data_IF_184424559331
#
_entry.id   IF_184424559331
#
_cell.length_a   1.000
_cell.length_b   1.000
_cell.length_c   1.000
_cell.angle_alpha   90.00
_cell.angle_beta   90.00
_cell.angle_gamma   90.00
#
_symmetry.space_group_name_H-M   'P 1'
#
loop_
_entity.id
_entity.type
_entity.pdbx_description
1 polymer ?
#
# COMPACT_ATOMS: atom_id res chain seq x y z
N UNK A 1 9.62 -11.16 12.05
CA UNK A 1 10.35 -11.48 10.51
C UNK A 1 10.32 -12.68 10.61
N UNK A 2 10.71 -13.31 11.61
CA UNK A 2 11.65 -14.94 10.59
C UNK A 2 10.64 -15.80 10.38
N UNK A 3 9.63 -15.58 11.16
CA UNK A 3 8.41 -16.28 10.84
C UNK A 3 8.06 -15.77 9.07
N UNK A 4 7.55 -14.78 8.88
CA UNK A 4 6.91 -14.18 7.88
C UNK A 4 8.30 -14.69 6.65
N UNK A 5 9.87 -14.94 6.98
CA UNK A 5 10.47 -14.85 5.73
C UNK A 5 10.34 -16.44 5.94
N UNK A 6 10.40 -17.39 6.61
CA UNK A 6 10.01 -18.77 6.43
C UNK A 6 8.83 -18.87 5.49
N UNK A 7 7.76 -18.12 5.65
CA UNK A 7 6.49 -18.33 5.00
C UNK A 7 6.58 -17.80 3.61
N UNK A 8 7.52 -16.75 3.92
CA UNK A 8 7.13 -16.16 2.39
C UNK A 8 8.24 -17.03 1.02
N UNK A 9 9.14 -17.82 1.64
CA UNK A 9 10.28 -18.24 1.19
C UNK A 9 10.04 -19.81 0.66
N UNK A 10 8.60 -20.26 0.65
CA UNK A 10 7.46 -21.10 0.62
C UNK A 10 6.54 -21.13 -0.11
N UNK A 11 6.02 -19.59 -0.67
CA UNK A 11 4.83 -19.28 -1.08
C UNK A 11 4.86 -19.97 -2.77
N UNK A 12 3.81 -20.87 -2.85
CA UNK A 12 3.47 -21.07 -4.72
C UNK A 12 2.75 -20.52 -4.99
N UNK A 13 2.59 -19.09 -4.50
CA UNK A 13 1.49 -18.70 -5.21
C UNK A 13 1.89 -17.48 -5.89
N UNK A 14 1.11 -17.38 -6.89
CA UNK A 14 1.49 -15.69 -7.63
C UNK A 14 1.39 -14.57 -7.01
N UNK A 15 0.18 -14.54 -6.45
CA UNK A 15 -0.19 -12.87 -5.69
C UNK A 15 0.06 -13.47 -4.03
N UNK A 16 0.75 -12.43 -3.21
CA UNK A 16 0.94 -12.30 -1.94
C UNK A 16 0.40 -11.04 -1.05
N UNK A 17 -0.34 -11.45 -0.30
CA UNK A 17 -1.03 -10.00 0.01
C UNK A 17 -0.40 -10.15 1.76
N UNK A 18 -0.23 -9.23 2.36
CA UNK A 18 -0.01 -9.61 4.09
C UNK A 18 -0.96 -8.22 4.38
N UNK A 19 -1.72 -8.81 5.32
CA UNK A 19 -2.43 -7.98 6.44
C UNK A 19 -2.03 -8.57 7.54
N UNK A 20 -1.32 -6.58 8.45
CA UNK A 20 -0.68 -6.07 9.63
C UNK A 20 -1.63 -4.98 10.30
N UNK A 21 -1.95 -4.88 11.95
CA UNK A 21 -2.47 -3.25 12.32
C UNK A 21 -1.92 -2.49 11.57
N UNK A 22 -0.59 -2.91 12.73
CA UNK A 22 0.68 -0.99 12.38
C UNK A 22 0.98 -0.96 10.75
N UNK A 23 0.46 0.18 10.53
CA UNK A 23 1.50 0.19 9.08
C UNK A 23 2.86 0.40 9.15
N UNK A 24 3.01 0.00 7.99
CA UNK A 24 5.00 0.11 7.28
C UNK A 24 5.53 1.44 7.64
N UNK A 25 4.68 2.86 7.16
CA UNK A 25 4.43 3.86 6.55
C UNK A 25 3.69 4.96 7.60
N UNK A 26 3.25 5.40 8.55
CA UNK A 26 2.22 5.66 9.27
C UNK A 26 2.23 7.04 8.78
N UNK A 27 0.58 7.30 8.29
CA UNK A 27 0.00 8.63 7.99
C UNK A 27 -0.85 9.40 8.85
N UNK A 28 -1.00 8.84 9.94
CA UNK A 28 -1.03 9.96 11.32
C UNK A 28 -0.30 10.91 11.81
N UNK A 29 -0.82 11.79 11.79
CA UNK A 29 0.25 12.68 12.87
C UNK A 29 0.83 12.65 13.93
N UNK A 30 1.62 12.93 14.36
CA UNK A 30 2.76 12.60 15.28
C UNK A 30 3.19 10.64 15.46
N UNK A 31 2.62 9.92 14.54
CA UNK A 31 3.42 8.53 14.41
C UNK A 31 4.27 8.13 13.53
N UNK A 32 4.69 6.73 14.05
CA UNK A 32 6.00 6.20 13.45
C UNK A 32 5.71 5.43 14.19
N UNK A 33 6.11 3.71 13.16
CA UNK A 33 5.93 2.43 13.37
C UNK A 33 7.82 1.84 13.04
N UNK A 34 8.26 2.76 13.24
CA UNK A 34 10.45 2.68 12.83
C UNK A 34 10.66 1.06 13.37
N UNK A 35 10.42 0.94 14.72
CA UNK A 35 10.97 -0.09 15.16
C UNK A 35 10.38 -1.89 14.03
N UNK A 36 8.96 -1.70 13.93
CA UNK A 36 8.31 -2.95 13.31
C UNK A 36 8.71 -2.51 11.45
N UNK A 37 8.96 -1.66 10.74
CA UNK A 37 9.82 -0.90 9.75
C UNK A 37 11.11 -1.65 9.95
N UNK A 38 11.92 -1.31 10.71
CA UNK A 38 13.38 -1.83 10.30
C UNK A 38 13.19 -3.10 10.42
N UNK A 39 12.45 -3.86 11.27
CA UNK A 39 12.25 -5.38 11.47
C UNK A 39 11.77 -6.10 9.90
N UNK A 40 10.45 -5.56 9.60
CA UNK A 40 9.84 -6.21 8.48
C UNK A 40 10.07 -6.11 6.96
N UNK A 41 10.15 -4.02 7.11
CA UNK A 41 10.77 -3.97 5.53
C UNK A 41 11.67 -4.78 5.14
N UNK A 42 12.64 -5.05 5.63
CA UNK A 42 13.65 -5.92 4.47
C UNK A 42 12.99 -7.52 4.00
N UNK A 43 12.66 -8.07 4.78
CA UNK A 43 11.34 -9.09 4.59
C UNK A 43 10.79 -8.83 3.43
N UNK A 44 10.02 -7.24 3.31
CA UNK A 44 8.70 -7.23 2.55
C UNK A 44 9.66 -7.35 1.25
N UNK A 45 10.47 -6.72 1.30
CA UNK A 45 11.88 -6.15 0.17
C UNK A 45 11.60 -7.12 -0.58
N UNK A 46 12.89 -7.86 0.10
CA UNK A 46 13.12 -9.18 -0.19
C UNK A 46 12.17 -10.29 -1.28
N UNK A 47 10.88 -10.52 -0.92
CA UNK A 47 9.98 -10.90 -1.25
C UNK A 47 9.48 -10.28 -2.79
N UNK A 48 9.37 -9.02 -2.81
CA UNK A 48 8.21 -8.11 -3.13
C UNK A 48 7.05 -8.36 -3.09
N UNK A 49 6.56 -8.25 -1.54
CA UNK A 49 5.24 -8.58 -1.55
C UNK A 49 4.12 -7.38 -2.11
N UNK A 50 3.53 -8.02 -2.84
CA UNK A 50 2.26 -7.47 -3.53
C UNK A 50 1.66 -6.11 -3.62
N UNK A 51 1.00 -6.79 -2.18
CA UNK A 51 0.21 -5.98 -1.50
C UNK A 51 0.03 -5.76 0.21
N UNK A 52 0.12 -4.76 1.09
CA UNK A 52 0.18 -4.52 1.96
C UNK A 52 -0.99 -3.98 2.45
N UNK A 53 -2.20 -4.87 3.71
CA UNK A 53 -2.96 -4.15 3.91
C UNK A 53 -3.12 -3.74 5.39
N UNK A 54 -3.35 -2.70 5.68
CA UNK A 54 -2.76 -1.84 6.84
C UNK A 54 -3.71 -1.05 7.72
N UNK A 55 -3.95 -1.06 8.96
CA UNK A 55 -4.48 -0.36 10.23
C UNK A 55 -3.87 1.02 10.84
N UNK A 56 -4.30 0.99 12.17
CA UNK A 56 -4.16 1.70 13.07
C UNK A 56 -4.04 3.22 13.08
N UNK A 57 -3.42 3.87 11.58
CA UNK A 57 -4.14 5.05 11.81
C UNK A 57 -5.13 5.49 11.13
N UNK A 58 -5.77 5.88 11.57
CA UNK A 58 -7.46 6.29 11.33
C UNK A 58 -7.05 7.27 10.46
N UNK A 59 -6.58 7.25 9.24
CA UNK A 59 -6.74 8.02 8.16
C UNK A 59 -6.62 6.89 6.92
N UNK A 60 -6.93 7.67 5.36
CA UNK A 60 -6.53 6.86 4.47
C UNK A 60 -5.01 7.39 3.66
N UNK A 61 -4.84 6.58 3.21
CA UNK A 61 -3.19 6.20 2.27
C UNK A 61 -2.67 5.06 1.64
N UNK A 62 -2.47 5.64 0.43
CA UNK A 62 -1.79 4.33 -1.01
C UNK A 62 -0.99 4.54 -1.45
N UNK A 63 0.19 4.46 -1.08
CA UNK A 63 1.37 4.57 -1.83
C UNK A 63 2.36 3.16 -2.56
N UNK A 64 3.63 3.36 -2.62
CA UNK A 64 3.93 2.19 -3.00
C UNK A 64 5.52 2.17 -3.19
N UNK A 65 6.53 1.23 -3.11
CA UNK A 65 7.97 1.48 -3.00
C UNK A 65 8.40 1.35 -4.59
N UNK A 66 9.26 1.85 -6.03
CA UNK A 66 9.43 1.74 -7.06
C UNK A 66 10.47 0.61 -7.19
N UNK A 67 10.29 -0.28 -8.23
CA UNK A 67 11.24 -1.48 -7.98
C UNK A 67 12.55 -0.82 -8.32
N UNK A 68 12.84 0.16 -8.39
CA UNK A 68 14.60 0.99 -8.78
C UNK A 68 14.02 2.43 -7.99
N UNK A 69 14.79 2.62 -6.63
CA UNK A 69 14.65 3.98 -6.28
C UNK A 69 15.43 5.07 -7.19
N UNK A 70 16.26 4.98 -8.31
CA UNK A 70 16.52 5.98 -9.34
C UNK A 70 15.83 6.20 -10.25
N UNK A 71 14.41 5.27 -10.72
CA UNK A 71 13.66 5.46 -11.64
C UNK A 71 11.76 5.47 -10.87
N UNK A 72 11.59 6.58 -10.97
CA UNK A 72 10.43 6.97 -9.85
C UNK A 72 9.64 7.15 -10.77
N UNK A 73 9.68 8.00 -12.08
CA UNK A 73 9.22 7.81 -13.41
C UNK A 73 8.67 5.88 -14.20
N UNK A 74 8.87 5.19 -13.53
CA UNK A 74 8.55 3.82 -13.93
C UNK A 74 7.39 2.83 -13.24
N UNK A 75 6.66 2.58 -14.15
CA UNK A 75 5.44 2.10 -13.39
C UNK A 75 5.93 0.95 -12.21
N UNK A 76 7.07 0.72 -12.48
CA UNK A 76 7.66 -0.97 -12.03
C UNK A 76 7.50 -0.90 -10.42
N UNK A 77 6.98 -1.52 -9.94
CA UNK A 77 7.22 -1.44 -8.14
C UNK A 77 7.34 -2.96 -7.62
N UNK A 78 8.16 -2.77 -6.33
CA UNK A 78 8.14 -3.68 -5.25
C UNK A 78 6.70 -4.18 -4.25
N UNK A 79 5.94 -3.40 -4.04
CA UNK A 79 5.20 -3.48 -3.10
C UNK A 79 4.29 -1.63 -3.27
N UNK A 80 3.00 -2.16 -3.24
CA UNK A 80 1.69 -1.44 -2.78
C UNK A 80 1.58 -1.36 -1.29
N UNK A 81 1.36 -0.10 -0.54
CA UNK A 81 1.06 0.07 0.80
C UNK A 81 -0.29 0.46 1.09
N UNK A 82 -1.04 0.21 1.68
CA UNK A 82 -2.70 0.74 2.00
C UNK A 82 -2.32 0.89 3.28
N UNK A 83 -2.85 2.23 4.03
CA UNK A 83 -3.32 1.97 5.22
C UNK A 83 -4.85 2.40 5.21
N UNK A 84 -6.07 1.76 5.74
CA UNK A 84 -7.52 2.38 5.57
C UNK A 84 -7.71 2.18 7.11
N UNK A 85 -9.21 3.37 7.28
CA UNK A 85 -9.75 3.16 8.26
C UNK A 85 -11.35 3.00 7.58
N UNK A 86 -12.04 2.22 8.47
CA UNK A 86 -13.07 2.00 8.49
C UNK A 86 -14.14 2.57 9.53
N UNK A 87 -14.07 2.87 10.71
CA UNK A 87 -14.60 2.90 11.79
C UNK A 87 -14.64 4.57 11.84
N UNK A 88 -15.37 5.22 12.89
CA UNK A 88 -15.65 7.02 12.94
C UNK A 88 -14.50 7.39 13.47
N UNK A 89 -13.77 6.90 14.16
CA UNK A 89 -12.95 7.78 14.74
C UNK A 89 -11.47 8.02 13.57
N UNK A 90 -11.39 9.16 13.72
CA UNK A 90 -10.11 10.03 13.11
C UNK A 90 -9.29 10.47 13.21
N UNK A 91 -8.14 10.51 12.38
CA UNK A 91 -7.03 11.36 12.88
C UNK A 91 -6.76 12.16 11.94
N UNK A 92 -5.84 13.25 12.45
CA UNK A 92 -5.13 14.23 11.47
C UNK A 92 -4.18 13.79 10.65
N UNK A 93 -4.08 13.73 9.25
CA UNK A 93 -2.92 13.23 8.33
C UNK A 93 -1.47 13.82 8.87
N UNK A 94 -0.37 13.37 8.32
CA UNK A 94 0.73 14.24 8.69
C UNK A 94 1.15 15.07 7.66
N UNK A 95 1.53 16.58 8.58
CA UNK A 95 1.82 17.71 7.51
C UNK A 95 2.82 17.47 6.59
N UNK A 96 3.78 16.73 6.47
CA UNK A 96 4.66 16.00 5.42
C UNK A 96 4.43 14.93 4.38
N UNK A 97 3.63 14.12 4.57
CA UNK A 97 2.64 13.38 3.94
C UNK A 97 3.76 12.29 4.35
N UNK A 98 3.97 11.51 3.18
CA UNK A 98 5.05 10.51 3.26
C UNK A 98 6.69 11.26 3.24
N UNK A 99 7.11 12.21 2.76
CA UNK A 99 8.20 12.98 2.59
C UNK A 99 9.25 12.37 3.36
N UNK A 100 8.99 12.24 4.62
CA UNK A 100 10.02 11.67 5.59
C UNK A 100 10.62 10.08 5.86
N UNK A 101 9.89 9.24 4.64
CA UNK A 101 10.16 7.94 4.37
C UNK A 101 10.74 7.91 2.92
N UNK A 102 10.89 9.50 2.07
CA UNK A 102 11.31 9.10 0.09
C UNK A 102 12.54 8.40 0.87
N UNK A 103 13.79 8.35 1.69
CA UNK A 103 15.12 7.87 2.18
C UNK A 103 14.81 6.39 1.82
N UNK A 104 13.57 5.97 2.44
CA UNK A 104 13.06 4.39 2.58
C UNK A 104 13.10 4.05 0.95
N UNK A 105 12.15 4.95 0.21
CA UNK A 105 11.75 4.19 -1.50
C UNK A 105 10.71 4.28 -1.41
N UNK A 106 9.68 5.25 -0.34
CA UNK A 106 8.68 4.77 -0.66
C UNK A 106 7.73 6.34 -0.88
N UNK A 107 6.77 6.47 -2.21
CA UNK A 107 6.06 7.48 -2.78
C UNK A 107 4.64 7.29 -2.02
N UNK A 108 4.09 8.27 -1.84
CA UNK A 108 2.86 8.59 -1.31
C UNK A 108 1.65 8.87 -2.73
N UNK A 109 1.03 7.48 -3.29
CA UNK A 109 -0.33 8.33 -4.30
C UNK A 109 -1.54 8.69 -4.12
N UNK A 110 -1.86 8.16 -3.05
CA UNK A 110 -2.88 8.86 -2.52
C UNK A 110 -3.65 9.09 -1.06
N UNK A 111 -4.62 9.80 -0.91
CA UNK A 111 -4.37 10.23 0.90
C UNK A 111 -6.11 10.67 1.29
N UNK A 112 -6.60 10.56 2.28
CA UNK A 112 -7.69 11.06 2.59
C UNK A 112 -7.79 11.21 4.33
N UNK A 113 -8.72 12.14 4.54
CA UNK A 113 -8.90 12.20 5.98
C UNK A 113 -10.44 12.39 6.27
N UNK A 114 -10.65 11.75 7.78
CA UNK A 114 -12.28 11.72 7.91
C UNK A 114 -13.56 11.13 6.83
N UNK A 115 -13.10 10.08 6.22
CA UNK A 115 -13.46 9.57 5.46
C UNK A 115 -13.37 8.45 5.72
N UNK A 116 -14.31 6.93 6.41
CA UNK A 116 -14.43 5.50 6.22
C UNK A 116 -14.35 4.95 4.87
N UNK A 117 -13.60 4.24 5.07
CA UNK A 117 -13.13 3.54 3.47
C UNK A 117 -13.53 1.80 3.79
N UNK A 118 -14.24 0.72 2.57
CA UNK A 118 -13.47 -0.42 2.59
C UNK A 118 -13.24 -0.61 1.34
N UNK A 119 -12.78 -2.02 1.21
CA UNK A 119 -11.97 -1.92 -0.30
C UNK A 119 -12.14 -3.61 -0.59
N UNK A 120 -12.20 -3.48 -2.19
CA UNK A 120 -12.20 -4.35 -3.02
C UNK A 120 -11.07 -5.16 -3.70
N UNK A 121 -10.51 -6.12 -3.07
CA UNK A 121 -9.34 -6.60 -3.96
C UNK A 121 -9.98 -7.90 -5.13
N UNK A 122 -9.87 -7.74 -6.41
CA UNK A 122 -9.60 -8.92 -7.15
C UNK A 122 -8.58 -9.22 -7.98
N UNK A 123 -8.63 -10.90 -7.81
CA UNK A 123 -7.46 -11.30 -8.62
C UNK A 123 -7.37 -12.04 -9.49
N UNK A 124 -7.90 -11.82 -11.13
CA UNK A 124 -7.74 -12.54 -12.23
C UNK A 124 -6.20 -12.86 -13.13
N UNK A 125 -5.92 -13.96 -13.16
CA UNK A 125 -4.55 -14.25 -13.72
C UNK A 125 -4.02 -13.28 -13.63
N UNK A 126 -3.17 -12.85 -14.02
CA UNK A 126 -1.79 -11.55 -14.15
C UNK A 126 -2.33 -9.80 -13.42
N UNK A 127 -3.27 -9.90 -13.46
CA UNK A 127 -4.01 -8.70 -12.41
C UNK A 127 -4.67 -8.79 -11.07
N UNK A 128 -4.04 -8.02 -10.57
CA UNK A 128 -4.87 -7.95 -9.09
C UNK A 128 -5.73 -5.98 -9.35
N UNK A 129 -5.97 -5.94 -8.99
CA UNK A 129 -7.26 -4.49 -8.93
C UNK A 129 -7.74 -4.58 -7.60
N UNK A 130 -7.17 -3.47 -7.19
CA UNK A 130 -7.21 -2.89 -5.69
C UNK A 130 -8.61 -1.74 -6.42
N UNK A 131 -9.32 -1.87 -5.55
CA UNK A 131 -10.73 -0.26 -5.53
C UNK A 131 -10.84 -0.28 -3.61
N UNK A 132 -11.06 1.33 -3.09
CA UNK A 132 -11.25 1.68 -2.16
C UNK A 132 -12.70 2.38 -2.31
N UNK A 133 -13.47 2.36 -1.48
CA UNK A 133 -14.64 2.78 -1.64
C UNK A 133 -15.39 3.43 -0.66
N UNK A 134 -16.19 4.87 -0.42
CA UNK A 134 -16.43 5.26 0.80
C UNK A 134 -17.98 4.80 1.67
N UNK A 135 -18.28 4.98 2.77
CA UNK A 135 -19.35 4.44 3.26
C UNK A 135 -20.74 4.12 2.24
N UNK A 136 -21.00 5.23 1.44
CA UNK A 136 -21.85 5.46 0.62
C UNK A 136 -21.78 4.81 -0.73
N UNK A 137 -20.75 3.96 -0.96
CA UNK A 137 -20.59 3.20 -2.14
C UNK A 137 -19.91 3.72 -3.11
N UNK A 138 -19.65 5.00 -3.20
CA UNK A 138 -19.05 5.77 -4.49
C UNK A 138 -17.35 5.25 -4.06
N UNK A 139 -16.56 5.46 -5.67
CA UNK A 139 -15.42 4.79 -5.56
C UNK A 139 -14.15 6.03 -5.12
N UNK A 140 -13.57 5.94 -4.44
CA UNK A 140 -12.55 7.06 -4.01
C UNK A 140 -11.13 6.77 -4.72
N UNK A 141 -10.58 4.91 -4.48
CA UNK A 141 -9.33 5.11 -4.94
C UNK A 141 -8.94 3.46 -5.65
N UNK A 142 -8.55 3.46 -6.77
CA UNK A 142 -8.40 2.29 -7.43
C UNK A 142 -6.95 2.28 -8.54
N UNK A 143 -6.29 1.21 -8.11
CA UNK A 143 -5.65 0.82 -9.16
C UNK A 143 -5.39 -0.55 -9.29
N UNK A 144 -4.56 -0.36 -10.45
CA UNK A 144 -4.51 -2.49 -10.68
C UNK A 144 -2.60 -3.04 -11.00
N UNK A 145 -2.33 -3.92 -10.29
CA UNK A 145 -1.08 -4.38 -10.52
C UNK A 145 -1.44 -5.60 -11.76
N UNK A 146 0.03 -5.51 -12.38
CA UNK A 146 0.17 -6.56 -13.24
C UNK A 146 1.22 -6.84 -12.93
N UNK A 147 1.45 -8.67 -12.77
CA UNK A 147 2.65 -9.32 -12.87
C UNK A 147 2.99 -9.75 -14.05
N UNK A 148 4.32 -9.69 -14.00
CA UNK A 148 5.07 -9.91 -15.58
C UNK A 148 5.49 -11.63 -15.48
N UNK A 149 5.76 -12.15 -16.94
CA UNK A 149 6.50 -13.80 -16.52
C UNK A 149 7.54 -13.31 -15.71
N UNK A 150 8.79 -12.49 -15.66
CA UNK A 150 9.59 -12.36 -14.69
C UNK A 150 9.30 -12.71 -13.07
N UNK A 151 8.39 -12.39 -12.89
CA UNK A 151 7.72 -11.95 -11.42
C UNK A 151 7.58 -10.29 -11.36
N UNK A 152 8.68 -9.64 -11.57
CA UNK A 152 8.21 -7.88 -11.90
C UNK A 152 6.56 -7.78 -11.55
N UNK A 153 6.15 -6.85 -11.43
CA UNK A 153 5.05 -5.95 -11.49
C UNK A 153 5.33 -4.58 -11.77
N UNK A 154 4.30 -4.33 -12.67
CA UNK A 154 3.54 -2.65 -13.01
C UNK A 154 2.69 -2.19 -12.14
N UNK A 155 2.36 -0.85 -12.06
CA UNK A 155 1.33 -0.40 -11.54
C UNK A 155 0.50 0.88 -12.78
N UNK A 156 -0.85 0.42 -12.55
CA UNK A 156 -1.51 0.76 -13.45
C UNK A 156 -2.56 1.77 -12.99
N UNK A 157 -2.42 3.24 -13.20
CA UNK A 157 -3.45 3.91 -13.09
C UNK A 157 -4.89 3.46 -13.27
N UNK A 158 -5.65 4.11 -12.95
CA UNK A 158 -7.47 3.22 -13.45
C UNK A 158 -7.82 4.43 -14.06
N UNK A 159 -8.62 4.27 -14.99
CA UNK A 159 -8.47 4.63 -16.47
C UNK A 159 -9.81 5.92 -16.26
N UNK A 160 -10.57 5.92 -15.35
CA UNK A 160 -11.77 6.84 -15.20
C UNK A 160 -11.43 7.80 -13.93
N UNK A 161 -11.52 9.25 -13.57
CA UNK A 161 -11.52 10.11 -12.82
C UNK A 161 -12.42 9.95 -11.81
N UNK A 162 -11.28 9.61 -11.08
CA UNK A 162 -11.45 9.28 -9.38
C UNK A 162 -11.54 10.60 -8.47
N UNK A 163 -11.81 12.02 -9.00
CA UNK A 163 -12.17 12.72 -8.04
C UNK A 163 -10.43 13.48 -7.61
N UNK A 164 -10.82 14.58 -6.58
CA UNK A 164 -9.88 15.11 -5.70
C UNK A 164 -9.93 14.30 -4.47
N UNK A 165 -8.55 14.92 -4.08
CA UNK A 165 -8.59 13.99 -2.43
C UNK A 165 -9.08 14.79 -1.43
N UNK A 166 -9.37 13.99 -0.85
CA UNK A 166 -10.20 14.12 0.87
C UNK A 166 -9.52 14.69 1.77
#
# INVERSE_FOLDING_TARGET
AKWLDTVLAKNPCKWTVVTMHHPMFSSGSGRDNAKNRKVLKPVIDKYQVDLLLQGHDHTYARGHTPLRMADTKSNQIKSLYVNSVSGPKMYQFRKDGWNTYKPEGVLLDRKAINTPFFQVIDVEGEWLTYRAFMANGDLYDAVRLRKLADGSKELHPWKEDLGDER
#
